data_IF_949230910438
#
_entry.id   IF_949230910438
#
_cell.length_a   1.000
_cell.length_b   1.000
_cell.length_c   1.000
_cell.angle_alpha   90.00
_cell.angle_beta   90.00
_cell.angle_gamma   90.00
#
_symmetry.space_group_name_H-M   'P 1'
#
loop_
_entity.id
_entity.type
_entity.pdbx_description
1 polymer ?
#
# COMPACT_ATOMS: atom_id res chain seq x y z
N UNK A 1 14.87 -10.33 -4.79
CA UNK A 1 14.38 -9.63 -3.68
C UNK A 1 13.87 -8.72 -4.33
N UNK A 2 12.10 -8.14 -3.14
CA UNK A 2 11.87 -7.40 -3.78
C UNK A 2 11.84 -6.24 -3.46
N UNK A 3 12.40 -4.97 -3.74
CA UNK A 3 12.30 -3.31 -3.72
C UNK A 3 10.99 -2.64 -3.94
N UNK A 4 11.03 -1.65 -3.28
CA UNK A 4 9.77 -0.42 -3.03
C UNK A 4 9.74 -0.20 -4.56
N UNK A 5 10.59 0.36 -4.92
CA UNK A 5 10.67 0.62 -6.61
C UNK A 5 10.18 -0.58 -7.60
N UNK A 6 10.51 -1.65 -7.51
CA UNK A 6 9.59 -2.75 -8.54
C UNK A 6 8.21 -2.68 -7.85
N UNK A 7 8.02 -2.55 -7.53
CA UNK A 7 6.51 -2.65 -7.16
C UNK A 7 5.54 -1.33 -7.46
N UNK A 8 6.55 -0.09 -7.11
CA UNK A 8 6.12 1.37 -7.47
C UNK A 8 5.66 1.42 -8.89
N UNK A 9 6.67 0.72 -9.58
CA UNK A 9 6.88 0.53 -10.90
C UNK A 9 5.68 -0.17 -11.61
N UNK A 10 5.24 -1.21 -10.71
CA UNK A 10 4.55 -1.95 -11.54
C UNK A 10 3.42 -1.54 -11.50
N UNK A 11 2.96 -0.92 -10.83
CA UNK A 11 1.68 -0.54 -9.99
C UNK A 11 1.64 1.11 -11.16
N UNK A 12 2.44 1.64 -11.05
CA UNK A 12 2.67 3.14 -12.18
C UNK A 12 2.56 1.95 -13.31
N UNK A 13 2.85 1.08 -14.06
CA UNK A 13 3.01 0.86 -15.19
C UNK A 13 1.33 0.03 -15.98
N UNK A 14 0.81 -0.32 -14.21
CA UNK A 14 -0.68 -0.52 -14.89
C UNK A 14 -1.63 0.65 -15.17
N UNK A 15 -1.17 2.21 -14.27
CA UNK A 15 -1.84 3.00 -14.31
C UNK A 15 -1.67 3.62 -15.58
N UNK A 16 -0.56 3.87 -16.50
CA UNK A 16 0.39 3.77 -17.25
C UNK A 16 -0.68 3.60 -18.67
N UNK A 17 -1.34 2.51 -18.21
CA UNK A 17 -1.76 1.55 -19.06
C UNK A 17 -3.13 1.68 -19.57
N UNK A 18 -3.67 2.07 -18.38
CA UNK A 18 -5.14 2.24 -17.94
C UNK A 18 -5.55 0.63 -17.53
N UNK A 19 -5.30 0.15 -16.91
CA UNK A 19 -5.34 -1.69 -16.69
C UNK A 19 -4.76 -1.80 -15.08
N UNK A 20 -5.37 -3.31 -14.55
CA UNK A 20 -5.07 -2.95 -13.68
C UNK A 20 -5.46 -4.80 -13.07
N UNK A 21 -5.22 -5.30 -11.97
CA UNK A 21 -5.36 -6.29 -11.84
C UNK A 21 -6.45 -6.92 -10.88
N UNK A 22 -7.11 -8.14 -11.32
CA UNK A 22 -8.03 -8.90 -9.97
C UNK A 22 -7.29 -10.62 -9.65
N UNK A 23 -7.01 -9.95 -8.55
CA UNK A 23 -6.01 -10.90 -8.03
C UNK A 23 -6.96 -12.42 -7.49
N UNK A 24 -8.29 -12.09 -6.71
CA UNK A 24 -8.55 -13.28 -6.17
C UNK A 24 -10.13 -13.95 -7.48
N UNK A 25 -9.65 -13.34 -8.87
CA UNK A 25 -11.34 -13.70 -9.92
C UNK A 25 -12.43 -13.64 -9.18
N UNK A 26 -12.88 -12.60 -8.63
CA UNK A 26 -14.05 -12.17 -7.84
C UNK A 26 -14.37 -10.72 -7.83
N UNK A 27 -15.42 -10.25 -8.82
CA UNK A 27 -15.85 -9.06 -8.97
C UNK A 27 -14.84 -8.07 -9.83
N UNK A 28 -14.10 -8.23 -10.58
CA UNK A 28 -12.99 -7.80 -11.09
C UNK A 28 -12.24 -7.04 -10.13
N UNK A 29 -11.84 -6.25 -11.02
CA UNK A 29 -10.41 -5.23 -10.32
C UNK A 29 -11.32 -4.22 -9.46
N UNK A 30 -11.06 -4.51 -8.19
CA UNK A 30 -11.76 -4.13 -6.96
C UNK A 30 -10.23 -3.51 -6.14
N UNK A 31 -10.45 -2.24 -5.55
CA UNK A 31 -9.40 -1.62 -4.57
C UNK A 31 -8.38 -2.56 -3.61
N UNK A 32 -8.66 -3.68 -3.03
CA UNK A 32 -7.82 -4.39 -2.48
C UNK A 32 -7.29 -5.46 -3.21
N UNK A 33 -7.31 -5.82 -4.70
CA UNK A 33 -6.59 -6.74 -5.60
C UNK A 33 -5.46 -6.14 -5.95
N UNK A 34 -5.34 -4.37 -5.84
CA UNK A 34 -3.71 -4.46 -5.96
C UNK A 34 -2.72 -4.30 -5.05
N UNK A 35 -3.46 -3.98 -3.41
CA UNK A 35 -2.52 -5.00 -2.22
C UNK A 35 -2.62 -6.03 -2.25
N UNK A 36 -3.09 -6.65 -2.33
CA UNK A 36 -3.62 -8.04 -2.24
C UNK A 36 -2.44 -8.70 -3.56
N UNK A 37 -2.48 -8.00 -4.58
CA UNK A 37 -1.22 -8.97 -5.37
C UNK A 37 -0.11 -8.20 -5.65
N UNK A 38 0.30 -7.49 -4.57
CA UNK A 38 1.63 -6.61 -4.04
C UNK A 38 2.08 -7.56 -2.88
N UNK A 39 1.36 -7.77 -2.18
CA UNK A 39 1.67 -8.81 -1.06
C UNK A 39 1.27 -10.37 -1.17
N UNK A 40 1.29 -11.15 -2.27
CA UNK A 40 0.62 -12.13 -2.42
C UNK A 40 1.62 -13.15 -3.46
N UNK A 41 1.66 -11.96 -4.46
CA UNK A 41 2.81 -12.15 -5.44
C UNK A 41 4.03 -11.91 -5.55
N UNK A 42 4.30 -10.31 -4.82
CA UNK A 42 5.45 -10.05 -4.51
C UNK A 42 6.19 -10.82 -3.62
N UNK A 43 5.99 -11.23 -2.40
CA UNK A 43 6.00 -10.92 -0.94
C UNK A 43 5.61 -13.11 -0.51
N UNK A 44 4.41 -13.41 -1.33
CA UNK A 44 4.32 -14.88 -0.82
C UNK A 44 3.13 -14.83 0.33
N UNK A 45 2.74 -13.55 0.55
CA UNK A 45 1.62 -13.06 2.28
C UNK A 45 0.48 -12.83 1.38
N UNK A 46 -0.51 -13.50 1.40
CA UNK A 46 -1.85 -13.53 1.13
C UNK A 46 -2.61 -12.69 2.31
N UNK A 47 -3.29 -11.55 1.46
CA UNK A 47 -4.36 -10.55 3.08
C UNK A 47 -5.39 -10.94 2.95
N UNK A 48 -6.28 -11.16 3.94
CA UNK A 48 -7.88 -11.15 3.97
C UNK A 48 -8.94 -10.35 4.02
N UNK A 49 -9.64 -10.38 3.56
CA UNK A 49 -10.83 -9.58 3.97
C UNK A 49 -11.08 -8.28 3.02
N UNK A 50 -12.44 -7.14 3.69
CA UNK A 50 -11.94 -6.09 2.78
C UNK A 50 -10.87 -5.15 3.39
N UNK A 51 -11.03 -3.65 2.11
CA UNK A 51 -10.01 -2.70 2.42
C UNK A 51 -9.82 -2.59 4.15
N UNK A 52 -11.30 -2.29 4.96
CA UNK A 52 -10.90 -2.24 5.78
C UNK A 52 -10.46 -2.82 6.75
N UNK A 53 -9.98 -4.13 6.34
CA UNK A 53 -9.37 -5.66 7.22
C UNK A 53 -8.03 -5.67 6.75
N UNK A 54 -7.78 -5.08 6.13
CA UNK A 54 -5.97 -4.87 5.66
C UNK A 54 -5.26 -4.43 6.13
N UNK A 55 -4.96 -3.88 7.55
CA UNK A 55 -3.81 -3.62 8.47
C UNK A 55 -4.02 -4.76 9.32
N UNK A 56 -5.04 -5.16 9.64
CA UNK A 56 -4.82 -6.33 10.48
C UNK A 56 -4.59 -7.31 10.25
N UNK A 57 -4.95 -7.74 9.22
CA UNK A 57 -4.10 -8.77 7.62
C UNK A 57 -2.58 -8.90 8.05
N UNK A 58 -2.21 -7.67 7.68
CA UNK A 58 -0.92 -7.19 7.37
C UNK A 58 0.00 -7.61 8.68
N UNK A 59 -0.37 -7.37 9.73
CA UNK A 59 0.24 -7.34 11.32
C UNK A 59 0.28 -8.56 11.73
N UNK A 60 -1.22 -9.29 11.04
CA UNK A 60 -0.96 -11.25 11.17
C UNK A 60 0.16 -11.95 10.41
N UNK A 61 0.71 -10.89 9.56
CA UNK A 61 1.87 -11.45 8.58
C UNK A 61 3.07 -11.23 9.31
N UNK A 62 2.99 -10.31 10.26
CA UNK A 62 4.07 -9.67 11.16
C UNK A 62 5.04 -8.36 10.45
N UNK A 63 4.09 -7.94 9.23
CA UNK A 63 4.53 -6.45 8.22
C UNK A 63 4.29 -5.29 9.65
N UNK A 64 5.28 -4.48 9.42
CA UNK A 64 5.02 -2.63 9.97
C UNK A 64 3.89 -2.06 9.66
N UNK A 65 3.02 -1.97 10.69
CA UNK A 65 1.68 -1.69 10.81
C UNK A 65 1.81 -0.54 11.67
N UNK A 66 0.63 0.76 11.17
CA UNK A 66 0.70 2.52 11.92
C UNK A 66 -0.77 2.31 11.65
N UNK A 67 -1.43 3.09 12.83
CA UNK A 67 -2.98 3.29 12.96
C UNK A 67 -2.71 5.07 13.37
N UNK A 68 -3.36 5.65 12.50
CA UNK A 68 -3.94 6.79 12.96
C UNK A 68 -4.53 6.82 14.15
N UNK A 69 -3.77 8.17 15.55
CA UNK A 69 -3.16 9.06 15.33
C UNK A 69 -1.67 8.46 15.38
N UNK A 70 -1.02 9.06 14.66
CA UNK A 70 0.46 8.46 14.61
C UNK A 70 1.17 10.18 14.48
N UNK A 71 2.67 10.26 14.90
CA UNK A 71 3.69 11.19 14.52
C UNK A 71 4.40 10.77 13.25
N UNK A 72 4.09 9.40 12.98
CA UNK A 72 5.19 9.03 11.82
C UNK A 72 4.41 9.47 10.62
N UNK A 73 5.41 9.63 9.41
CA UNK A 73 4.61 9.83 8.26
C UNK A 73 4.60 8.87 7.08
N UNK A 74 3.72 8.29 6.03
CA UNK A 74 3.84 7.01 5.59
C UNK A 74 5.23 7.53 4.97
N UNK A 75 5.74 6.55 3.83
CA UNK A 75 6.41 6.50 2.87
C UNK A 75 5.93 5.78 2.03
N UNK A 76 6.71 5.78 0.40
CA UNK A 76 6.23 5.43 -0.75
C UNK A 76 6.53 4.03 -0.94
N UNK A 77 5.81 3.20 -0.89
CA UNK A 77 5.59 1.58 -0.69
C UNK A 77 4.60 1.28 0.41
N UNK A 78 4.00 2.39 0.84
CA UNK A 78 2.93 2.22 2.11
C UNK A 78 1.40 1.82 1.19
N UNK A 79 1.20 0.80 1.56
CA UNK A 79 -0.39 0.96 2.05
C UNK A 79 -1.11 0.92 2.43
N UNK A 80 -1.92 1.74 2.22
CA UNK A 80 -2.75 2.87 3.13
C UNK A 80 -4.40 2.11 3.24
N UNK A 81 -4.92 2.33 4.13
CA UNK A 81 -6.08 2.24 4.40
C UNK A 81 -6.86 3.16 4.98
N UNK A 82 -8.07 3.06 4.18
CA UNK A 82 -9.34 4.87 4.95
C UNK A 82 -10.48 3.98 4.75
N UNK A 83 -11.54 4.54 5.68
CA UNK A 83 -12.65 4.23 5.66
C UNK A 83 -13.30 4.34 4.56
N UNK A 84 -14.58 3.83 4.06
CA UNK A 84 -15.49 3.85 3.19
C UNK A 84 -16.88 3.30 3.42
N UNK A 85 -17.67 3.88 3.30
CA UNK A 85 -18.89 3.61 3.88
C UNK A 85 -19.77 3.40 2.39
N UNK A 86 -20.33 2.19 2.39
CA UNK A 86 -21.15 1.85 1.08
C UNK A 86 -22.50 2.22 1.25
N UNK A 87 -23.59 2.29 0.18
CA UNK A 87 -24.83 2.49 0.41
C UNK A 87 -25.39 1.89 1.04
N UNK A 88 -25.24 0.15 1.99
CA UNK A 88 -25.57 -0.58 2.55
C UNK A 88 -25.58 -0.46 3.93
N UNK A 89 -25.01 0.97 4.09
CA UNK A 89 -24.12 1.24 5.65
C UNK A 89 -22.82 0.19 5.90
N UNK A 90 -22.57 -0.23 5.37
CA UNK A 90 -21.46 -1.35 5.79
C UNK A 90 -19.80 -0.44 5.05
N UNK A 91 -19.11 -0.43 5.96
CA UNK A 91 -17.27 0.32 5.89
C UNK A 91 -17.14 -1.00 5.33
N UNK A 92 -16.40 -1.03 3.56
CA UNK A 92 -15.92 -1.91 2.92
C UNK A 92 -14.44 -0.98 3.13
N UNK A 93 -14.38 0.18 3.67
CA UNK A 93 -12.91 0.79 3.34
C UNK A 93 -12.75 1.12 2.08
N UNK A 94 -11.44 1.69 2.06
CA UNK A 94 -10.74 1.78 0.64
C UNK A 94 -9.27 1.75 1.01
N UNK A 95 -8.30 1.48 -0.27
CA UNK A 95 -7.11 0.99 -0.17
C UNK A 95 -6.02 1.61 -1.41
N UNK A 96 -5.01 1.56 -1.07
CA UNK A 96 -4.50 1.85 -2.44
C UNK A 96 -2.90 1.56 -2.06
N UNK A 97 -1.66 2.16 -2.81
CA UNK A 97 -0.41 2.29 -2.99
C UNK A 97 -0.28 3.48 -3.06
N UNK A 98 0.82 3.73 -1.72
CA UNK A 98 1.06 5.35 -1.66
C UNK A 98 2.88 5.45 -2.45
N UNK A 99 3.09 6.13 -3.74
CA UNK A 99 3.91 6.24 -4.67
C UNK A 99 4.77 7.52 -3.88
N UNK A 100 4.59 8.46 -3.40
CA UNK A 100 4.96 9.64 -2.96
C UNK A 100 4.35 10.60 -1.64
N UNK A 101 5.27 11.29 -1.45
CA UNK A 101 4.58 12.41 -0.02
C UNK A 101 4.62 13.59 -0.16
N UNK A 102 3.86 14.26 0.57
CA UNK A 102 3.78 16.17 0.04
C UNK A 102 3.38 16.77 1.52
N UNK A 103 4.45 16.96 2.31
CA UNK A 103 3.22 17.77 3.20
C UNK A 103 2.37 16.57 3.79
N UNK A 104 0.91 16.96 3.86
CA UNK A 104 0.04 16.26 4.45
C UNK A 104 -0.68 15.39 3.50
N UNK A 105 -0.40 15.36 2.13
CA UNK A 105 -0.89 14.50 1.34
C UNK A 105 -0.27 13.53 0.27
N UNK A 106 -0.55 12.45 0.31
CA UNK A 106 0.45 11.15 -0.44
C UNK A 106 -0.47 10.88 -1.59
N UNK A 107 0.35 10.61 -2.90
CA UNK A 107 0.02 10.87 -4.21
C UNK A 107 0.02 9.08 -3.87
N UNK A 108 -0.74 8.54 -4.45
CA UNK A 108 -1.22 7.57 -4.93
C UNK A 108 -1.31 6.50 -6.35
N UNK A 109 -1.47 5.17 -5.80
CA UNK A 109 -2.05 4.58 -7.28
C UNK A 109 -2.84 3.48 -6.55
N UNK A 110 -4.37 3.64 -6.84
CA UNK A 110 -5.82 3.11 -6.55
C UNK A 110 -6.60 2.42 -7.31
N UNK A 111 -7.22 1.40 -7.54
CA UNK A 111 -8.29 0.76 -8.10
C UNK A 111 -9.76 1.11 -7.68
N UNK A 112 -10.62 0.82 -8.44
CA UNK A 112 -11.71 1.07 -8.46
C UNK A 112 -12.36 2.46 -7.78
N UNK A 113 -12.03 3.87 -7.86
CA UNK A 113 -11.97 4.98 -7.40
C UNK A 113 -13.47 4.89 -7.58
N UNK A 114 -14.19 4.74 -8.69
CA UNK A 114 -15.02 4.75 -8.90
C UNK A 114 -16.68 3.97 -7.97
N UNK A 115 -15.97 3.24 -6.92
CA UNK A 115 -16.64 2.32 -5.98
C UNK A 115 -17.70 1.55 -6.65
N UNK A 116 -17.30 0.80 -8.00
CA UNK A 116 -17.88 -0.08 -8.42
C UNK A 116 -17.74 -1.55 -8.00
N UNK A 117 -18.77 -2.14 -7.08
CA UNK A 117 -18.71 -3.15 -6.74
C UNK A 117 -18.97 -4.50 -7.14
N UNK A 118 -19.17 -4.34 -8.88
CA UNK A 118 -19.06 -5.58 -8.96
C UNK A 118 -18.17 -6.12 -10.22
N UNK A 119 -17.72 -5.09 -10.69
CA UNK A 119 -16.67 -5.02 -11.93
C UNK A 119 -15.40 -4.28 -11.14
N UNK A 120 -15.37 -3.59 -10.57
CA UNK A 120 -14.25 -2.61 -10.42
C UNK A 120 -13.82 -1.42 -11.10
N UNK A 121 -12.49 -1.14 -11.13
CA UNK A 121 -12.15 -0.32 -12.51
C UNK A 121 -10.49 -0.71 -12.20
N UNK A 122 -9.66 0.18 -13.56
CA UNK A 122 -8.26 -0.06 -13.42
C UNK A 122 -7.50 0.63 -12.28
N UNK A 123 -6.28 0.78 -12.50
CA UNK A 123 -5.16 1.48 -11.28
C UNK A 123 -5.40 2.96 -12.11
N UNK A 124 -4.99 3.86 -11.11
CA UNK A 124 -5.24 5.38 -11.33
C UNK A 124 -4.40 6.07 -10.29
N UNK A 125 -3.81 7.25 -11.02
CA UNK A 125 -3.73 8.52 -10.06
C UNK A 125 -4.08 8.97 -9.09
N UNK A 126 -3.83 9.13 -8.13
CA UNK A 126 -4.65 9.74 -7.19
C UNK A 126 -3.74 10.09 -5.91
N UNK A 127 -4.65 10.73 -4.99
CA UNK A 127 -4.01 11.16 -4.11
C UNK A 127 -4.88 11.31 -2.79
N UNK A 128 -4.16 11.39 -1.57
CA UNK A 128 -5.24 11.24 -0.13
C UNK A 128 -5.29 12.12 0.80
N UNK A 129 -5.67 12.86 1.64
CA UNK A 129 -5.29 13.62 2.62
C UNK A 129 -4.40 12.47 4.05
N UNK A 130 -3.46 12.48 4.20
CA UNK A 130 -2.48 11.81 5.32
C UNK A 130 -4.01 11.87 6.75
N UNK A 131 -4.32 12.68 7.36
CA UNK A 131 -5.24 12.94 8.67
C UNK A 131 -6.82 12.18 8.05
N UNK A 132 -7.23 11.69 6.94
CA UNK A 132 -8.23 10.95 6.49
C UNK A 132 -8.07 9.35 6.63
N UNK A 133 -6.82 8.57 6.83
CA UNK A 133 -6.65 7.52 6.73
C UNK A 133 -6.62 6.97 8.29
N UNK A 134 -7.13 5.38 7.75
CA UNK A 134 -7.43 4.51 9.18
C UNK A 134 -5.91 4.54 9.32
N UNK A 135 -5.20 4.02 8.58
CA UNK A 135 -3.72 3.69 8.71
C UNK A 135 -2.81 3.34 7.39
N UNK A 136 -1.90 2.69 7.99
CA UNK A 136 -1.12 2.26 6.88
C UNK A 136 -0.08 0.59 6.71
N UNK A 137 0.41 -0.30 6.24
CA UNK A 137 0.85 -0.90 6.14
C UNK A 137 2.74 -1.17 5.00
N UNK A 138 3.49 -1.86 5.73
CA UNK A 138 4.34 -1.76 4.47
C UNK A 138 4.77 -3.09 4.15
N UNK A 139 4.89 -4.46 3.00
CA UNK A 139 4.90 -5.43 3.21
C UNK A 139 6.64 -5.41 3.00
N UNK A 140 7.53 -6.61 3.62
CA UNK A 140 8.68 -6.55 3.88
C UNK A 140 9.92 -6.43 2.77
N UNK A 141 9.91 -5.17 1.92
CA UNK A 141 10.65 -4.62 1.44
C UNK A 141 12.35 -4.53 1.41
N UNK A 142 12.96 -5.55 0.96
CA UNK A 142 14.20 -5.51 1.23
C UNK A 142 14.96 -3.98 1.27
N UNK A 143 14.44 -3.04 0.69
CA UNK A 143 15.48 -1.84 0.67
C UNK A 143 14.56 -1.10 1.88
N UNK A 144 13.85 -1.30 2.44
CA UNK A 144 12.88 -0.71 4.03
C UNK A 144 14.13 -0.09 4.76
N UNK A 145 13.50 1.08 5.43
CA UNK A 145 14.72 1.46 6.17
C UNK A 145 14.51 1.69 7.64
N UNK A 146 12.88 0.69 7.77
CA UNK A 146 12.33 0.77 9.13
C UNK A 146 13.81 0.45 10.38
N UNK A 147 13.73 1.02 11.24
CA UNK A 147 14.28 0.59 11.84
C UNK A 147 14.44 0.76 12.56
N UNK A 148 14.67 0.78 12.72
CA UNK A 148 14.54 0.84 13.44
C UNK A 148 15.26 0.39 13.84
N UNK A 149 15.18 0.78 14.02
CA UNK A 149 15.32 0.54 14.15
C UNK A 149 16.38 0.44 14.64
N UNK A 150 16.66 0.19 14.51
CA UNK A 150 17.47 0.14 14.52
C UNK A 150 18.57 0.80 14.43
N UNK A 151 18.83 0.75 14.69
CA UNK A 151 19.84 1.14 13.68
C UNK A 151 20.50 0.96 14.19
N UNK A 152 20.50 0.95 13.41
CA UNK A 152 21.57 1.53 12.80
C UNK A 152 22.02 1.17 12.10
N UNK A 153 22.33 1.50 11.95
CA UNK A 153 23.15 1.54 11.39
C UNK A 153 23.25 1.67 10.74
N UNK A 154 23.45 1.31 10.68
CA UNK A 154 23.99 1.92 9.59
C UNK A 154 24.13 1.56 8.59
N UNK A 155 24.30 1.34 8.84
CA UNK A 155 24.10 1.35 8.25
C UNK A 155 24.33 1.49 7.09
N UNK A 156 24.76 1.37 7.15
CA UNK A 156 24.68 1.42 6.89
C UNK A 156 24.18 1.35 5.96
N UNK A 157 24.27 0.71 6.19
CA UNK A 157 24.60 1.52 5.59
C UNK A 157 24.71 1.14 5.03
N UNK A 158 24.67 1.21 4.72
CA UNK A 158 23.97 1.84 4.38
C UNK A 158 24.19 1.77 3.61
N UNK A 159 24.87 1.87 4.16
CA UNK A 159 24.33 2.46 3.86
C UNK A 159 24.03 2.55 2.92
N UNK A 160 23.99 2.39 2.45
CA UNK A 160 23.99 2.92 2.78
C UNK A 160 23.02 3.64 1.62
N UNK A 161 23.97 2.91 1.96
CA UNK A 161 23.21 3.80 1.46
C UNK A 161 22.65 4.17 1.05
N UNK A 162 22.98 4.18 0.72
CA UNK A 162 22.64 4.75 0.85
C UNK A 162 21.95 4.97 -0.25
N UNK A 163 22.31 4.48 0.04
CA UNK A 163 22.18 4.71 -0.31
C UNK A 163 21.79 4.48 -0.63
N UNK A 164 22.38 3.90 -0.24
CA UNK A 164 22.92 3.57 -0.18
C UNK A 164 22.27 3.49 -0.33
N UNK A 165 22.48 3.10 -0.07
CA UNK A 165 22.39 2.91 -0.21
C UNK A 165 21.68 2.56 -0.08
N UNK A 166 22.01 2.47 -0.10
CA UNK A 166 22.23 2.46 0.15
C UNK A 166 21.78 2.31 -0.30
N UNK A 167 22.18 1.36 0.56
CA UNK A 167 21.96 1.88 1.17
C UNK A 167 21.78 2.25 0.31
#
# INVERSE_FOLDING_TARGET
>A
MTTVNEVVNFAKDLANRGQGVDYDGWYGKQCVDLPNWISGKFFGKALWGNAIDLIKSAKQHGFEVHYMPTSESPRSGAIFVKNYWAGDGINYGHTGLIIGVSGNTVQTIEQNLVGNLSVGGPAQYSSQQISNLVGWFYPPYSDSTTVVTQASSGNLGKVKDEQGTMT
#
